data_IF_120792244500
#
_entry.id   IF_120792244500
#
_cell.length_a   1.000
_cell.length_b   1.000
_cell.length_c   1.000
_cell.angle_alpha   90.00
_cell.angle_beta   90.00
_cell.angle_gamma   90.00
#
_symmetry.space_group_name_H-M   'P 1'
#
loop_
_entity.id
_entity.type
_entity.pdbx_description
1 polymer ?
#
# COMPACT_ATOMS: atom_id res chain seq x y z
N UNK A 1 -12.04 4.72 25.55
CA UNK A 1 -11.05 4.82 25.53
C UNK A 1 -10.56 3.76 24.04
N UNK A 2 -10.33 2.62 24.44
CA UNK A 2 -9.80 1.23 23.53
C UNK A 2 -10.85 1.63 22.16
N UNK A 3 -11.93 1.76 22.30
CA UNK A 3 -12.96 1.97 21.35
C UNK A 3 -13.02 3.09 20.14
N UNK A 4 -12.67 3.80 20.77
CA UNK A 4 -12.11 5.04 20.29
C UNK A 4 -10.50 4.71 19.03
N UNK A 5 -9.90 4.16 19.48
CA UNK A 5 -8.70 4.20 18.92
C UNK A 5 -8.69 2.95 17.52
N UNK A 6 -9.60 2.05 17.69
CA UNK A 6 -10.22 1.35 16.93
C UNK A 6 -10.49 1.72 15.88
N UNK A 7 -12.00 2.34 16.34
CA UNK A 7 -12.58 3.53 15.17
C UNK A 7 -11.46 4.15 14.02
N UNK A 8 -10.73 4.80 14.77
CA UNK A 8 -10.14 5.92 14.20
C UNK A 8 -8.98 5.31 13.40
N UNK A 9 -8.33 4.13 13.96
CA UNK A 9 -7.66 3.24 12.93
C UNK A 9 -7.79 2.66 11.72
N UNK A 10 -9.68 2.09 11.83
CA UNK A 10 -10.08 1.79 10.83
C UNK A 10 -10.80 2.63 9.61
N UNK A 11 -10.93 3.90 10.20
CA UNK A 11 -10.98 5.53 9.79
C UNK A 11 -10.08 5.61 8.25
N UNK A 12 -8.69 5.73 9.79
CA UNK A 12 -7.27 5.55 8.77
C UNK A 12 -7.08 5.29 7.46
N UNK A 13 -7.51 3.54 7.68
CA UNK A 13 -7.38 2.57 6.70
C UNK A 13 -8.02 2.92 5.36
N UNK A 14 -9.80 3.06 5.65
CA UNK A 14 -10.77 3.54 4.37
C UNK A 14 -9.89 4.78 3.87
N UNK A 15 -9.66 5.91 4.87
CA UNK A 15 -8.66 7.16 4.04
C UNK A 15 -7.82 6.52 3.17
N UNK A 16 -7.02 5.75 3.08
CA UNK A 16 -6.08 4.85 2.52
C UNK A 16 -6.09 4.54 1.84
N UNK A 17 -7.15 3.67 1.68
CA UNK A 17 -7.82 2.86 0.44
C UNK A 17 -8.93 3.82 -0.25
N UNK A 18 -9.28 5.01 0.09
CA UNK A 18 -10.11 5.71 -1.01
C UNK A 18 -8.72 6.32 -1.64
N UNK A 19 -7.56 6.80 -1.01
CA UNK A 19 -6.45 7.87 -1.44
C UNK A 19 -5.66 6.77 -2.24
N UNK A 20 -5.70 5.67 -2.29
CA UNK A 20 -4.52 4.62 -2.97
C UNK A 20 -5.27 4.63 -3.85
N UNK A 21 -6.72 4.35 -4.24
CA UNK A 21 -7.55 4.38 -5.23
C UNK A 21 -6.82 5.14 -6.56
N UNK A 22 -7.08 6.65 -5.68
CA UNK A 22 -7.60 7.93 -6.62
C UNK A 22 -6.14 8.38 -7.17
N UNK A 23 -4.96 7.54 -6.33
CA UNK A 23 -3.24 7.73 -6.97
C UNK A 23 -3.46 7.19 -8.00
N UNK A 24 -3.56 5.44 -8.13
CA UNK A 24 -4.03 4.68 -9.23
C UNK A 24 -3.98 5.00 -10.41
N UNK A 25 -5.68 5.69 -10.06
CA UNK A 25 -6.11 6.01 -11.17
C UNK A 25 -5.28 7.31 -11.88
N UNK A 26 -4.68 7.80 -11.71
CA UNK A 26 -3.79 9.21 -11.79
C UNK A 26 -2.91 8.60 -12.41
N UNK A 27 -1.80 7.76 -11.57
CA UNK A 27 -0.35 7.77 -12.02
C UNK A 27 -0.37 6.17 -12.10
N UNK A 28 0.04 6.22 -13.11
CA UNK A 28 0.75 4.81 -13.80
C UNK A 28 1.90 4.04 -12.80
N UNK A 29 1.74 4.11 -11.86
CA UNK A 29 2.27 3.19 -10.81
C UNK A 29 2.90 1.75 -11.24
N UNK A 30 3.94 1.49 -10.84
CA UNK A 30 4.45 0.18 -11.47
C UNK A 30 4.83 -0.88 -10.01
N UNK A 31 3.97 -1.92 -9.71
CA UNK A 31 3.93 -2.52 -8.73
C UNK A 31 4.94 -3.42 -7.96
N UNK A 32 6.37 -3.29 -9.11
CA UNK A 32 7.57 -4.08 -8.75
C UNK A 32 8.46 -2.64 -7.97
N UNK A 33 7.85 -1.44 -8.22
CA UNK A 33 9.00 -0.26 -7.61
C UNK A 33 8.32 0.20 -6.20
N UNK A 34 7.03 -0.17 -5.87
CA UNK A 34 6.41 -0.04 -4.99
C UNK A 34 7.16 -1.35 -4.10
N UNK A 35 7.32 -2.16 -4.27
CA UNK A 35 8.03 -3.39 -3.64
C UNK A 35 8.86 -3.06 -3.27
N UNK A 36 10.11 -2.28 -4.13
CA UNK A 36 11.89 -2.13 -4.37
C UNK A 36 11.48 -0.86 -3.32
N UNK A 37 10.94 -0.08 -2.93
CA UNK A 37 10.93 1.59 -2.39
C UNK A 37 10.73 1.08 -0.84
N UNK A 38 9.71 -0.05 -0.85
CA UNK A 38 9.89 -0.47 0.83
C UNK A 38 10.93 -0.58 1.66
N UNK A 39 11.84 -1.25 1.54
CA UNK A 39 12.97 -1.48 2.40
C UNK A 39 14.14 0.01 2.31
N UNK A 40 14.23 1.34 1.28
CA UNK A 40 14.39 2.19 1.20
C UNK A 40 13.51 3.01 2.67
N UNK A 41 12.19 2.66 2.54
CA UNK A 41 11.75 3.34 3.68
C UNK A 41 11.76 3.52 4.98
N UNK A 42 12.30 2.47 5.50
CA UNK A 42 13.14 1.97 6.71
C UNK A 42 14.32 2.25 6.89
N UNK A 43 15.21 1.76 6.29
CA UNK A 43 16.67 1.66 4.93
C UNK A 43 17.22 3.03 5.29
N UNK A 44 16.39 3.74 4.99
CA UNK A 44 17.34 5.52 4.76
C UNK A 44 17.02 5.86 6.13
N UNK A 45 16.28 6.52 6.58
CA UNK A 45 16.40 6.52 7.92
C UNK A 45 16.88 6.22 8.81
N UNK A 46 16.97 5.04 9.04
CA UNK A 46 18.19 4.08 9.80
C UNK A 46 19.04 4.11 9.70
N UNK A 47 19.53 4.78 8.44
CA UNK A 47 20.98 4.84 8.38
C UNK A 47 21.28 6.09 8.46
N UNK A 48 20.66 7.68 8.26
CA UNK A 48 20.85 8.81 7.97
C UNK A 48 21.06 9.32 9.47
N UNK A 49 20.09 8.87 10.65
CA UNK A 49 19.71 9.32 11.98
C UNK A 49 20.15 7.87 13.13
N UNK A 50 21.23 9.05 13.50
CA UNK A 50 21.55 7.68 15.20
C UNK A 50 20.30 7.83 15.91
N UNK A 51 19.51 8.39 15.78
CA UNK A 51 18.28 7.80 16.87
C UNK A 51 17.18 8.79 16.42
N UNK A 52 16.33 7.83 15.97
CA UNK A 52 14.83 8.49 15.29
C UNK A 52 13.77 7.98 16.83
N UNK A 53 13.24 9.51 16.89
CA UNK A 53 12.13 9.58 17.68
C UNK A 53 10.36 9.01 17.15
N UNK A 54 9.68 8.98 18.67
CA UNK A 54 8.53 8.27 18.38
C UNK A 54 7.65 8.73 17.15
N UNK A 55 7.66 10.49 16.79
CA UNK A 55 6.85 10.61 15.57
C UNK A 55 7.48 10.24 14.24
N UNK A 56 9.14 10.15 14.31
CA UNK A 56 10.07 9.81 13.09
C UNK A 56 9.35 8.30 12.76
N UNK A 57 9.02 7.53 13.86
CA UNK A 57 8.80 6.36 14.04
C UNK A 57 7.13 6.11 13.44
N UNK A 58 6.40 6.56 13.71
CA UNK A 58 4.78 6.75 13.36
C UNK A 58 4.81 7.16 11.68
N UNK A 59 5.83 8.22 11.54
CA UNK A 59 5.94 8.60 10.11
C UNK A 59 6.08 7.36 8.81
N UNK A 60 7.42 7.18 9.71
CA UNK A 60 7.87 5.21 8.73
C UNK A 60 6.38 4.70 8.43
N UNK A 61 6.42 4.45 9.93
CA UNK A 61 4.75 3.08 9.92
C UNK A 61 3.73 3.44 8.87
N UNK A 62 3.99 4.98 8.69
CA UNK A 62 2.62 5.10 8.16
C UNK A 62 2.90 5.37 6.44
N UNK A 63 4.23 5.26 6.13
CA UNK A 63 4.62 5.50 5.02
C UNK A 63 4.55 3.50 4.60
N UNK A 64 5.05 3.03 5.07
CA UNK A 64 5.19 1.28 4.86
C UNK A 64 3.67 0.97 5.12
N UNK A 65 2.81 1.10 5.36
CA UNK A 65 1.47 0.86 5.58
C UNK A 65 0.84 1.59 4.12
N UNK A 66 1.31 2.81 3.80
CA UNK A 66 0.65 2.99 2.57
C UNK A 66 1.10 2.48 1.77
N UNK A 67 2.38 2.35 1.59
CA UNK A 67 3.02 1.58 0.02
C UNK A 67 2.56 0.26 -0.07
N UNK A 68 2.67 -0.61 1.41
CA UNK A 68 1.75 -1.57 1.06
C UNK A 68 0.18 -1.77 0.48
N UNK A 69 -0.96 -1.02 1.01
CA UNK A 69 -2.20 -0.49 -0.01
C UNK A 69 -1.99 -0.35 -0.91
N UNK A 70 -0.95 0.52 -1.05
CA UNK A 70 -1.05 0.45 -2.62
C UNK A 70 -0.38 -0.38 -3.88
N UNK A 71 0.87 -1.22 -2.92
CA UNK A 71 1.30 -2.36 -3.99
C UNK A 71 0.04 -3.39 -4.11
N UNK A 72 -1.03 -3.67 -2.91
CA UNK A 72 -2.35 -4.91 -3.00
C UNK A 72 -2.96 -4.14 -3.86
N UNK A 73 -3.74 -2.80 -3.67
CA UNK A 73 -4.33 -1.88 -4.57
C UNK A 73 -4.14 -2.40 -5.85
N UNK A 74 -3.23 -2.15 -6.48
CA UNK A 74 -2.57 -2.62 -7.81
C UNK A 74 -2.14 -3.46 -8.26
N UNK A 75 -1.69 -3.93 -7.47
CA UNK A 75 -1.95 -5.57 -7.47
C UNK A 75 -3.15 -6.58 -7.75
N UNK A 76 -4.13 -6.26 -7.19
CA UNK A 76 -6.02 -6.51 -7.35
C UNK A 76 -6.22 -5.98 -8.24
N UNK A 77 -6.06 -4.39 -8.91
CA UNK A 77 -6.30 -3.92 -10.46
C UNK A 77 -5.68 -4.42 -11.46
N UNK A 78 -4.33 -5.26 -11.51
CA UNK A 78 -4.05 -5.98 -12.69
C UNK A 78 -4.24 -7.63 -12.53
N UNK A 79 -4.48 -7.80 -11.77
CA UNK A 79 -5.62 -8.81 -11.53
C UNK A 79 -6.93 -8.68 -12.15
N UNK A 80 -7.79 -7.82 -11.40
CA UNK A 80 -9.51 -7.76 -12.30
C UNK A 80 -9.40 -7.51 -13.94
N UNK A 81 -8.05 -6.63 -14.64
CA UNK A 81 -7.73 -6.20 -15.79
C UNK A 81 -7.28 -7.17 -16.21
N UNK A 82 -7.06 -8.43 -15.85
CA UNK A 82 -6.46 -10.16 -16.37
C UNK A 82 -4.71 -9.43 -17.26
N UNK A 83 -4.30 -8.69 -16.52
CA UNK A 83 -2.58 -7.87 -16.65
C UNK A 83 -1.56 -8.62 -16.37
N UNK A 84 -2.43 -9.96 -15.42
CA UNK A 84 -1.07 -10.78 -14.67
C UNK A 84 -0.54 -11.82 -15.86
N UNK A 85 0.35 -11.89 -16.11
CA UNK A 85 0.92 -12.97 -16.69
C UNK A 85 0.77 -14.49 -15.93
N UNK A 86 0.23 -15.74 -16.63
CA UNK A 86 0.47 -17.06 -15.56
C UNK A 86 -0.44 -17.28 -14.86
N UNK A 87 -1.62 -16.51 -14.47
CA UNK A 87 -2.73 -16.70 -13.97
C UNK A 87 -4.12 -17.55 -14.44
N UNK A 88 -4.42 -17.83 -14.17
CA UNK A 88 -5.55 -19.07 -15.02
C UNK A 88 -6.97 -18.25 -14.92
N UNK A 89 -7.42 -17.75 -15.66
CA UNK A 89 -8.33 -16.63 -15.48
C UNK A 89 -9.85 -17.85 -16.62
N UNK A 90 -10.65 -18.11 -14.93
CA UNK A 90 -11.62 -18.98 -15.61
C UNK A 90 -12.49 -18.78 -16.68
N UNK A 91 -11.94 -18.97 -17.54
CA UNK A 91 -13.09 -18.62 -18.95
C UNK A 91 -14.61 -18.71 -18.49
N UNK A 92 -15.36 -17.79 -18.68
CA UNK A 92 -16.77 -17.72 -18.59
C UNK A 92 -17.56 -18.73 -19.41
N UNK A 93 -16.82 -19.72 -19.76
CA UNK A 93 -17.68 -21.14 -20.83
C UNK A 93 -18.54 -21.41 -20.39
N UNK A 94 -19.66 -20.94 -20.30
CA UNK A 94 -20.98 -21.81 -19.83
C UNK A 94 -21.68 -20.84 -18.66
N UNK A 95 -22.61 -19.59 -19.10
CA UNK A 95 -23.95 -19.78 -19.16
C UNK A 95 -24.78 -18.28 -19.71
#
# INVERSE_FOLDING_TARGET
MRLLYILSLLILLIFCLKLSQLIIKKVAINRWLLLVIMPFIIGIPTLIFDEINAFGWIIIYFLITFNSILFFEKSRQLLENKKIKGVIYKSEEGK
#
